data_IF_819100507366
#
_entry.id   IF_819100507366
#
_cell.length_a   1.000
_cell.length_b   1.000
_cell.length_c   1.000
_cell.angle_alpha   90.00
_cell.angle_beta   90.00
_cell.angle_gamma   90.00
#
_symmetry.space_group_name_H-M   'P 1'
#
loop_
_entity.id
_entity.type
_entity.pdbx_description
1 polymer ?
#
# COMPACT_ATOMS: atom_id res chain seq x y z
N UNK A 1 -28.24 -30.26 105.39
CA UNK A 1 -27.62 -29.91 103.96
C UNK A 1 -27.49 -31.34 103.47
N UNK A 2 -28.98 -31.83 102.49
CA UNK A 2 -27.96 -31.79 100.76
C UNK A 2 -29.14 -31.85 100.05
N UNK A 3 -28.71 -31.79 98.81
CA UNK A 3 -29.33 -31.38 97.43
C UNK A 3 -30.38 -32.87 97.11
N UNK A 4 -31.53 -32.47 96.12
CA UNK A 4 -31.69 -33.36 94.77
C UNK A 4 -33.07 -32.54 94.29
N UNK A 5 -32.97 -32.82 93.25
CA UNK A 5 -33.62 -32.08 91.54
C UNK A 5 -34.77 -32.57 91.79
N UNK A 6 -35.79 -31.78 90.23
CA UNK A 6 -36.61 -32.17 89.50
C UNK A 6 -38.06 -31.92 90.00
N UNK A 7 -39.22 -31.38 89.24
CA UNK A 7 -39.10 -31.55 87.77
C UNK A 7 -40.04 -30.58 87.02
N UNK A 8 -39.34 -30.10 85.56
CA UNK A 8 -40.39 -28.93 84.69
C UNK A 8 -40.99 -29.93 84.28
N UNK A 9 -42.53 -29.91 84.12
CA UNK A 9 -43.41 -29.92 83.00
C UNK A 9 -44.99 -29.22 82.95
N UNK A 10 -45.08 -28.49 84.04
CA UNK A 10 -46.43 -27.76 84.59
C UNK A 10 -46.68 -26.80 83.34
N UNK A 11 -46.19 -26.05 83.12
CA UNK A 11 -46.54 -24.46 82.43
C UNK A 11 -45.98 -24.24 81.54
N UNK A 12 -45.36 -25.26 80.15
CA UNK A 12 -45.40 -24.69 78.74
C UNK A 12 -46.89 -24.34 78.03
N UNK A 13 -48.16 -24.28 78.99
CA UNK A 13 -49.78 -24.54 78.34
C UNK A 13 -49.72 -23.49 78.25
N UNK A 14 -49.47 -22.22 78.42
CA UNK A 14 -50.18 -20.67 78.42
C UNK A 14 -49.80 -19.80 77.38
N UNK A 15 -48.94 -19.87 76.58
CA UNK A 15 -48.63 -18.65 75.68
C UNK A 15 -48.19 -19.32 73.76
N UNK A 16 -49.21 -20.20 73.67
CA UNK A 16 -49.14 -20.86 72.36
C UNK A 16 -50.17 -19.98 71.29
N UNK A 17 -50.64 -18.80 71.31
CA UNK A 17 -51.81 -18.68 70.97
C UNK A 17 -51.47 -17.48 70.27
N UNK A 18 -50.34 -17.24 69.66
CA UNK A 18 -50.31 -16.22 68.16
C UNK A 18 -49.74 -16.89 67.07
N UNK A 19 -50.13 -17.88 66.95
CA UNK A 19 -49.97 -18.07 65.21
C UNK A 19 -51.01 -17.35 64.71
N UNK A 20 -49.98 -16.35 64.32
CA UNK A 20 -51.09 -15.41 63.01
C UNK A 20 -50.81 -16.57 61.83
N UNK A 21 -52.62 -16.67 61.41
CA UNK A 21 -53.05 -17.63 60.50
C UNK A 21 -52.62 -17.21 58.84
N UNK A 22 -51.74 -17.01 58.41
CA UNK A 22 -51.12 -17.07 57.28
C UNK A 22 -52.64 -17.45 56.32
N UNK A 23 -53.08 -16.17 55.85
CA UNK A 23 -54.23 -16.59 55.11
C UNK A 23 -53.85 -17.97 53.82
N UNK A 24 -54.44 -19.48 54.01
CA UNK A 24 -54.57 -20.25 52.94
C UNK A 24 -54.40 -19.96 51.59
N UNK A 25 -54.66 -18.53 50.92
CA UNK A 25 -55.49 -18.51 49.99
C UNK A 25 -54.31 -17.22 49.57
N UNK A 26 -52.97 -17.27 50.02
CA UNK A 26 -52.14 -16.19 49.36
C UNK A 26 -50.94 -16.72 48.73
N UNK A 27 -51.33 -17.67 48.40
CA UNK A 27 -51.09 -18.25 46.62
C UNK A 27 -51.71 -17.98 45.56
N UNK A 28 -53.11 -17.89 45.59
CA UNK A 28 -54.05 -17.43 44.82
C UNK A 28 -53.50 -15.97 44.21
N UNK A 29 -53.09 -14.88 44.92
CA UNK A 29 -52.07 -14.04 43.75
C UNK A 29 -51.64 -14.34 42.64
N UNK A 30 -50.87 -15.18 43.05
CA UNK A 30 -49.89 -15.86 41.99
C UNK A 30 -50.40 -16.46 40.75
N UNK A 31 -52.14 -16.80 41.05
CA UNK A 31 -52.97 -17.65 40.02
C UNK A 31 -53.80 -16.50 39.53
N UNK A 32 -53.76 -15.01 39.42
CA UNK A 32 -55.09 -14.00 39.54
C UNK A 32 -54.74 -14.19 37.76
N UNK A 33 -53.57 -14.20 37.34
CA UNK A 33 -53.56 -13.67 35.93
C UNK A 33 -53.51 -15.30 34.43
N UNK A 34 -53.93 -16.39 35.47
CA UNK A 34 -54.34 -17.33 34.67
C UNK A 34 -52.32 -18.41 34.48
N UNK A 35 -52.83 -18.52 33.25
CA UNK A 35 -51.24 -19.68 32.78
C UNK A 35 -50.98 -18.66 31.80
N UNK A 36 -49.55 -18.57 31.96
CA UNK A 36 -49.10 -17.59 31.04
C UNK A 36 -48.82 -18.44 30.11
N UNK A 37 -48.78 -18.13 28.72
CA UNK A 37 -49.15 -18.41 27.26
C UNK A 37 -47.67 -18.17 26.51
N UNK A 38 -46.58 -18.90 26.13
CA UNK A 38 -45.35 -18.21 25.17
C UNK A 38 -45.30 -18.99 23.87
N UNK A 39 -45.28 -18.54 23.06
CA UNK A 39 -45.10 -18.80 21.88
C UNK A 39 -43.77 -19.19 21.66
N UNK A 40 -43.02 -20.39 20.96
CA UNK A 40 -41.42 -20.48 20.28
C UNK A 40 -40.64 -19.01 20.02
N UNK A 41 -39.52 -18.94 20.67
CA UNK A 41 -38.81 -18.28 20.56
C UNK A 41 -37.95 -17.89 19.39
N UNK A 42 -37.43 -17.18 18.97
CA UNK A 42 -36.04 -17.77 17.72
C UNK A 42 -35.11 -18.26 18.19
N UNK A 43 -34.67 -19.38 17.02
CA UNK A 43 -33.51 -20.15 17.25
C UNK A 43 -32.53 -20.31 15.85
N UNK A 44 -31.32 -21.03 16.22
CA UNK A 44 -30.24 -20.78 15.10
C UNK A 44 -29.58 -19.17 14.90
N UNK A 45 -29.88 -18.21 16.00
CA UNK A 45 -29.99 -16.72 15.43
C UNK A 45 -28.66 -16.45 15.10
N UNK A 46 -28.44 -16.07 13.69
CA UNK A 46 -27.05 -14.83 13.01
C UNK A 46 -27.30 -13.33 12.78
N UNK A 47 -26.33 -12.78 13.28
CA UNK A 47 -26.21 -11.42 13.33
C UNK A 47 -25.07 -11.29 12.40
N UNK A 48 -25.33 -10.45 10.96
CA UNK A 48 -24.51 -9.81 10.28
C UNK A 48 -24.55 -8.51 9.81
N UNK A 49 -22.86 -7.64 10.40
CA UNK A 49 -23.48 -6.00 10.37
C UNK A 49 -23.21 -5.51 8.88
N UNK A 50 -23.53 -4.53 8.84
CA UNK A 50 -23.06 -3.46 7.78
C UNK A 50 -22.89 -2.07 7.86
N UNK A 51 -23.06 -1.21 6.88
CA UNK A 51 -23.02 -0.44 6.61
C UNK A 51 -24.64 0.53 6.91
N UNK A 52 -24.58 1.07 7.88
CA UNK A 52 -25.78 2.03 8.96
C UNK A 52 -26.80 0.68 8.63
N UNK A 53 -26.38 -0.08 8.63
CA UNK A 53 -28.04 -1.29 8.76
C UNK A 53 -26.82 -3.35 9.56
N UNK A 54 -28.10 -3.86 9.81
CA UNK A 54 -27.58 -5.16 10.28
C UNK A 54 -28.47 -5.82 9.91
N UNK A 55 -28.37 -7.43 9.08
CA UNK A 55 -29.52 -8.29 8.90
C UNK A 55 -29.52 -9.09 9.90
N UNK A 56 -30.25 -9.72 10.29
CA UNK A 56 -30.82 -10.69 11.72
C UNK A 56 -30.96 -11.39 10.75
N UNK A 57 -30.74 -12.79 11.02
CA UNK A 57 -31.32 -14.31 10.50
C UNK A 57 -31.81 -15.40 11.88
N UNK A 58 -32.84 -15.87 11.89
CA UNK A 58 -33.21 -17.38 12.33
C UNK A 58 -34.18 -18.33 11.76
N UNK A 59 -33.96 -19.71 12.27
CA UNK A 59 -34.89 -20.27 12.19
C UNK A 59 -36.60 -20.09 11.95
N UNK A 60 -37.21 -20.20 11.48
CA UNK A 60 -38.99 -20.82 11.15
C UNK A 60 -39.37 -21.33 11.86
N UNK A 61 -39.79 -21.26 13.03
CA UNK A 61 -40.02 -22.76 13.64
C UNK A 61 -41.28 -22.96 13.38
N UNK A 62 -41.34 -24.68 13.75
CA UNK A 62 -43.04 -25.06 13.62
C UNK A 62 -44.36 -24.68 14.00
N UNK A 63 -43.63 -23.69 15.62
CA UNK A 63 -45.21 -22.66 15.64
C UNK A 63 -46.07 -22.55 15.04
N UNK A 64 -47.11 -22.78 14.69
CA UNK A 64 -48.20 -22.61 13.83
C UNK A 64 -48.70 -20.64 14.66
N UNK A 65 -48.73 -20.70 15.60
CA UNK A 65 -49.52 -19.45 16.77
C UNK A 65 -48.64 -18.19 16.07
N UNK A 66 -47.72 -18.35 15.77
CA UNK A 66 -46.52 -17.36 15.90
C UNK A 66 -47.18 -16.70 14.30
N UNK A 67 -47.50 -14.90 15.01
CA UNK A 67 -48.47 -14.40 13.73
C UNK A 67 -47.04 -12.97 13.46
N UNK A 68 -46.23 -12.71 14.80
CA UNK A 68 -45.69 -11.93 14.11
C UNK A 68 -44.11 -11.80 14.90
N UNK A 69 -43.03 -11.53 14.23
CA UNK A 69 -41.51 -11.23 15.06
C UNK A 69 -41.83 -9.63 15.63
N UNK A 70 -41.21 -9.55 16.35
CA UNK A 70 -40.73 -8.11 17.43
C UNK A 70 -39.36 -7.90 17.31
N UNK A 71 -38.74 -7.10 17.26
CA UNK A 71 -37.52 -6.90 17.24
C UNK A 71 -37.01 -5.46 18.11
N UNK A 72 -37.00 -5.35 19.36
CA UNK A 72 -36.38 -4.15 20.19
C UNK A 72 -35.08 -4.41 20.20
N UNK A 73 -34.47 -2.91 20.28
CA UNK A 73 -33.10 -2.64 20.57
C UNK A 73 -33.56 -1.39 21.50
N UNK A 74 -31.98 -0.64 21.95
CA UNK A 74 -32.19 0.86 22.60
C UNK A 74 -32.66 0.78 23.75
N UNK A 75 -32.79 0.33 24.63
CA UNK A 75 -33.33 0.32 26.21
C UNK A 75 -34.79 0.09 25.84
N UNK A 76 -35.26 -0.75 25.12
CA UNK A 76 -36.76 -0.91 24.12
C UNK A 76 -37.86 0.16 23.66
N UNK A 77 -36.25 1.19 23.72
CA UNK A 77 -37.33 2.82 22.90
C UNK A 77 -37.26 2.66 21.36
N UNK A 78 -36.61 1.67 20.66
CA UNK A 78 -36.47 1.46 18.73
C UNK A 78 -37.15 -0.28 18.48
N UNK A 79 -37.98 -0.61 17.85
CA UNK A 79 -38.50 -1.64 17.78
C UNK A 79 -39.20 -1.57 16.46
N UNK A 80 -38.97 -2.51 15.51
CA UNK A 80 -39.87 -2.97 14.57
C UNK A 80 -40.65 -4.44 14.54
N UNK A 81 -42.06 -4.20 14.39
CA UNK A 81 -42.63 -5.78 13.94
C UNK A 81 -42.84 -5.72 12.14
N UNK A 82 -42.88 -7.05 12.40
CA UNK A 82 -43.15 -7.65 10.48
C UNK A 82 -44.20 -8.89 10.91
N UNK A 83 -44.81 -9.46 9.92
CA UNK A 83 -45.91 -10.86 9.99
C UNK A 83 -44.48 -12.02 9.37
N UNK A 84 -44.78 -12.65 10.40
CA UNK A 84 -44.32 -14.51 10.22
C UNK A 84 -45.12 -15.24 9.52
N UNK A 85 -46.16 -15.18 8.90
CA UNK A 85 -46.55 -15.43 7.68
C UNK A 85 -45.91 -15.72 6.58
N UNK A 86 -44.73 -14.66 6.47
CA UNK A 86 -43.81 -14.07 5.29
C UNK A 86 -42.79 -15.34 4.89
N UNK A 87 -42.86 -16.49 6.18
CA UNK A 87 -41.82 -17.45 6.43
C UNK A 87 -42.44 -18.82 6.29
N UNK A 88 -42.33 -19.98 5.89
CA UNK A 88 -42.90 -21.42 5.90
C UNK A 88 -42.12 -21.55 6.78
N UNK A 89 -42.54 -22.67 7.84
CA UNK A 89 -41.82 -23.79 8.61
C UNK A 89 -40.99 -24.14 8.13
N UNK A 90 -40.03 -23.94 8.82
CA UNK A 90 -38.54 -24.64 8.05
C UNK A 90 -37.51 -23.33 7.59
N UNK A 91 -38.38 -22.17 6.97
CA UNK A 91 -37.29 -21.12 6.70
C UNK A 91 -36.24 -20.75 7.31
N UNK A 92 -35.26 -19.96 6.58
CA UNK A 92 -34.73 -18.56 7.45
C UNK A 92 -35.78 -17.64 7.29
N UNK A 93 -35.81 -17.13 8.49
CA UNK A 93 -36.44 -15.53 8.54
C UNK A 93 -34.96 -14.48 8.41
N UNK A 94 -35.30 -13.60 7.66
CA UNK A 94 -34.15 -12.61 7.20
C UNK A 94 -34.87 -11.07 8.17
N UNK A 95 -33.88 -10.68 8.47
CA UNK A 95 -34.78 -8.95 8.97
C UNK A 95 -33.56 -8.07 8.64
N UNK A 96 -33.17 -6.81 7.93
CA UNK A 96 -32.65 -5.72 7.87
C UNK A 96 -33.17 -4.88 9.02
N UNK A 97 -32.19 -4.24 9.71
CA UNK A 97 -32.49 -3.12 10.14
C UNK A 97 -31.57 -2.02 9.57
N UNK A 98 -32.57 -0.98 9.31
CA UNK A 98 -31.69 -0.32 8.25
C UNK A 98 -31.69 1.02 8.59
N UNK A 99 -30.67 2.26 8.40
CA UNK A 99 -30.91 3.69 8.40
C UNK A 99 -30.38 4.03 10.13
N UNK A 100 -29.84 2.87 10.45
CA UNK A 100 -29.12 2.57 12.22
C UNK A 100 -28.01 3.54 12.12
N UNK A 101 -27.51 4.23 13.08
CA UNK A 101 -26.76 5.01 13.59
C UNK A 101 -25.34 4.16 13.72
N UNK A 102 -24.25 4.82 13.52
CA UNK A 102 -22.78 3.73 13.60
C UNK A 102 -22.80 3.86 15.03
N UNK A 103 -22.62 2.65 15.97
CA UNK A 103 -22.94 2.07 17.09
C UNK A 103 -22.71 1.07 17.70
N UNK A 104 -22.60 0.53 19.00
CA UNK A 104 -22.49 -0.58 19.28
C UNK A 104 -24.58 -0.94 19.48
N UNK A 105 -24.95 -2.26 19.33
CA UNK A 105 -26.36 -2.58 19.75
C UNK A 105 -26.30 -3.25 20.16
N UNK A 106 -27.51 -3.76 21.00
CA UNK A 106 -28.23 -4.98 21.32
C UNK A 106 -29.08 -4.99 21.05
N UNK A 107 -30.16 -6.47 20.83
CA UNK A 107 -30.93 -6.45 20.38
C UNK A 107 -32.04 -8.11 21.18
N UNK A 108 -33.58 -7.63 21.45
CA UNK A 108 -33.91 -9.30 21.32
C UNK A 108 -35.01 -8.91 20.84
N UNK A 109 -35.41 -10.29 20.57
CA UNK A 109 -36.37 -10.31 19.52
C UNK A 109 -37.62 -11.57 20.24
N UNK A 110 -38.53 -11.06 19.87
CA UNK A 110 -39.66 -11.92 20.30
C UNK A 110 -40.44 -12.05 19.23
N UNK A 111 -41.26 -13.58 19.47
CA UNK A 111 -42.07 -14.21 18.33
C UNK A 111 -43.49 -13.95 19.30
N UNK A 112 -44.67 -13.36 18.48
CA UNK A 112 -45.53 -12.94 18.95
C UNK A 112 -46.75 -13.61 18.58
N UNK A 113 -47.97 -14.23 19.22
CA UNK A 113 -48.71 -15.09 19.17
C UNK A 113 -50.48 -14.16 18.24
N UNK A 114 -51.63 -14.37 18.25
CA UNK A 114 -52.44 -13.71 17.72
C UNK A 114 -53.46 -13.19 18.46
N UNK A 115 -53.31 -13.67 20.48
CA UNK A 115 -53.42 -12.78 21.51
C UNK A 115 -52.49 -12.09 22.20
N UNK A 116 -51.47 -11.47 21.04
CA UNK A 116 -50.67 -10.44 21.81
C UNK A 116 -49.88 -11.22 23.01
N UNK A 117 -49.48 -12.52 23.01
CA UNK A 117 -48.42 -13.01 24.04
C UNK A 117 -47.18 -13.51 23.36
N UNK A 118 -46.02 -13.15 24.46
CA UNK A 118 -44.97 -12.75 24.01
C UNK A 118 -44.14 -14.03 24.43
N UNK A 119 -42.60 -14.77 23.67
CA UNK A 119 -42.12 -15.64 23.64
C UNK A 119 -40.73 -15.08 24.88
N UNK A 120 -40.46 -16.22 25.32
CA UNK A 120 -39.11 -15.11 26.02
C UNK A 120 -38.15 -14.93 25.07
N UNK A 121 -37.36 -13.43 25.50
CA UNK A 121 -36.74 -12.86 24.50
C UNK A 121 -35.32 -13.69 24.50
N UNK A 122 -35.28 -13.68 23.23
CA UNK A 122 -34.02 -14.54 22.53
C UNK A 122 -32.86 -13.31 22.48
N UNK A 123 -32.07 -12.81 23.15
CA UNK A 123 -31.22 -12.23 23.37
C UNK A 123 -30.24 -12.34 22.10
N UNK A 124 -29.61 -10.86 21.86
CA UNK A 124 -29.10 -10.74 20.70
C UNK A 124 -27.59 -10.12 20.89
N UNK A 125 -26.65 -11.34 20.60
CA UNK A 125 -24.50 -10.86 20.79
C UNK A 125 -24.79 -9.27 20.38
N UNK A 126 -24.25 -8.60 21.23
CA UNK A 126 -23.87 -7.08 20.82
C UNK A 126 -23.25 -7.38 19.43
N UNK A 127 -23.23 -6.07 18.98
CA UNK A 127 -22.79 -6.57 17.47
C UNK A 127 -23.13 -4.51 17.06
N UNK A 128 -21.54 -4.03 16.12
CA UNK A 128 -21.43 -2.80 15.79
C UNK A 128 -22.21 -3.32 14.55
N UNK A 129 -22.93 -1.58 14.43
CA UNK A 129 -23.28 -0.84 13.01
C UNK A 129 -22.10 -0.32 12.39
N UNK A 130 -21.04 -0.53 11.33
CA UNK A 130 -20.44 0.65 10.99
C UNK A 130 -21.01 1.98 9.86
N UNK A 131 -20.22 2.57 9.84
CA UNK A 131 -20.29 3.53 8.71
C UNK A 131 -19.21 4.72 8.79
N UNK A 132 -19.06 5.57 8.32
CA UNK A 132 -17.87 6.42 7.68
C UNK A 132 -17.08 7.05 9.00
N UNK A 133 -17.17 6.75 10.18
CA UNK A 133 -16.12 6.80 11.08
C UNK A 133 -15.39 5.20 11.53
N UNK A 134 -15.77 4.47 10.78
CA UNK A 134 -14.96 2.80 10.48
C UNK A 134 -14.39 3.19 9.41
N UNK A 135 -15.01 4.02 7.98
CA UNK A 135 -14.43 3.99 7.22
C UNK A 135 -12.76 5.26 6.25
N UNK A 136 -12.85 5.80 7.83
CA UNK A 136 -12.23 6.92 8.46
C UNK A 136 -10.56 6.29 9.04
N UNK A 137 -10.92 5.12 9.56
CA UNK A 137 -9.89 4.52 10.18
C UNK A 137 -8.88 3.63 9.11
N UNK A 138 -9.38 3.40 7.98
CA UNK A 138 -8.61 2.22 7.43
C UNK A 138 -8.04 2.85 6.54
N UNK A 139 -6.81 2.25 6.15
CA UNK A 139 -6.05 2.42 5.86
C UNK A 139 -5.19 1.46 4.12
N UNK A 140 -4.48 1.83 3.46
CA UNK A 140 -4.62 1.22 1.88
C UNK A 140 -3.25 0.26 2.48
N UNK A 141 -3.57 -1.15 2.13
CA UNK A 141 -2.37 -2.36 2.19
C UNK A 141 -1.24 -1.64 1.33
N UNK A 142 -0.18 -0.78 2.68
CA UNK A 142 1.30 -1.25 2.30
C UNK A 142 2.17 -1.63 1.00
N UNK A 143 2.00 -0.83 -0.20
CA UNK A 143 3.59 -1.25 -0.63
C UNK A 143 4.68 -1.18 -0.51
N UNK A 144 5.48 -2.74 -0.06
CA UNK A 144 6.65 -2.46 0.37
C UNK A 144 7.82 -2.39 0.07
N UNK A 145 7.56 -2.74 -1.68
CA UNK A 145 8.59 -2.15 -3.00
C UNK A 145 8.24 -1.68 -4.30
N UNK A 146 8.81 -1.02 -4.47
CA UNK A 146 8.61 -0.95 -6.11
C UNK A 146 9.20 -0.80 -6.80
N UNK A 147 9.97 -2.14 -7.87
CA UNK A 147 11.15 -2.28 -8.29
C UNK A 147 10.47 -2.41 -10.04
N UNK A 148 11.36 -1.40 -10.45
CA UNK A 148 11.61 -1.51 -12.26
C UNK A 148 12.87 -2.78 -12.54
N UNK A 149 12.37 -3.51 -13.06
CA UNK A 149 13.33 -4.47 -13.99
C UNK A 149 13.82 -4.19 -15.30
N UNK A 150 15.12 -4.10 -16.04
CA UNK A 150 15.54 -3.62 -16.97
C UNK A 150 14.87 -4.25 -17.76
N UNK A 151 15.15 -5.83 -18.11
CA UNK A 151 15.58 -7.03 -18.18
C UNK A 151 14.49 -7.46 -18.87
N UNK A 152 13.53 -7.23 -18.13
CA UNK A 152 11.89 -7.52 -18.58
C UNK A 152 10.66 -6.09 -18.78
N UNK A 153 11.48 -4.98 -18.68
CA UNK A 153 10.86 -3.82 -18.92
C UNK A 153 9.72 -3.35 -18.30
N UNK A 154 9.49 -3.92 -17.09
CA UNK A 154 8.45 -3.90 -16.18
C UNK A 154 8.43 -3.64 -15.06
N UNK A 155 7.21 -3.05 -14.10
CA UNK A 155 7.37 -2.74 -13.05
C UNK A 155 7.18 -4.15 -12.33
N UNK A 156 7.59 -4.23 -11.32
CA UNK A 156 7.43 -5.21 -9.59
C UNK A 156 6.79 -4.34 -8.50
N UNK A 157 5.84 -4.32 -8.43
CA UNK A 157 4.97 -3.97 -6.84
C UNK A 157 5.10 -5.18 -5.71
N UNK A 158 5.56 -4.86 -4.85
CA UNK A 158 5.99 -5.79 -3.47
C UNK A 158 4.91 -5.49 -2.64
N UNK A 159 4.10 -6.29 -2.47
CA UNK A 159 2.74 -5.74 -1.13
C UNK A 159 3.26 -6.24 0.30
N UNK A 160 3.07 -5.46 1.05
CA UNK A 160 3.15 -5.85 2.88
C UNK A 160 2.11 -7.43 3.11
N UNK A 161 2.15 -8.29 3.36
CA UNK A 161 0.71 -8.98 4.35
C UNK A 161 -0.37 -8.45 4.27
N UNK A 162 -1.73 -8.68 3.99
CA UNK A 162 -2.70 -7.99 4.10
C UNK A 162 -3.21 -8.11 5.41
N UNK A 163 -4.17 -7.42 5.79
CA UNK A 163 -4.94 -7.46 6.64
C UNK A 163 -6.10 -8.66 6.82
N UNK A 164 -6.24 -9.60 7.44
CA UNK A 164 -7.12 -10.34 8.03
C UNK A 164 -8.67 -10.14 7.17
N UNK A 165 -8.85 -8.80 7.25
CA UNK A 165 -10.37 -8.38 6.80
C UNK A 165 -10.15 -7.72 5.36
N UNK A 166 -9.01 -7.59 4.78
CA UNK A 166 -8.82 -7.17 3.44
C UNK A 166 -9.55 -8.19 2.14
N UNK A 167 -10.57 -7.31 1.17
CA UNK A 167 -11.07 -8.07 0.28
C UNK A 167 -10.10 -7.75 -1.22
N UNK A 168 -9.82 -6.07 -1.35
CA UNK A 168 -8.97 -6.45 -2.72
C UNK A 168 -8.63 -5.13 -2.23
N UNK A 169 -7.24 -4.87 -3.36
CA UNK A 169 -6.75 -3.63 -3.46
C UNK A 169 -6.44 -3.28 -5.07
N UNK A 170 -7.54 -2.31 -5.57
CA UNK A 170 -7.14 -1.62 -7.27
C UNK A 170 -6.26 -1.43 -7.17
N UNK A 171 -5.63 -0.90 -8.13
CA UNK A 171 -4.22 -0.31 -8.66
C UNK A 171 -4.42 0.24 -9.68
N UNK A 172 -3.75 1.87 -10.00
CA UNK A 172 -4.00 2.50 -11.51
C UNK A 172 -3.16 2.59 -11.99
N UNK A 173 -2.56 2.71 -13.21
CA UNK A 173 -1.13 3.17 -13.57
C UNK A 173 -1.20 3.52 -14.83
N UNK A 174 -0.56 4.32 -15.48
CA UNK A 174 -0.32 4.92 -16.75
C UNK A 174 0.35 3.92 -18.01
N UNK A 175 -0.33 3.30 -18.72
CA UNK A 175 0.60 2.69 -19.75
C UNK A 175 1.28 2.79 -20.79
N UNK A 176 2.01 2.39 -21.31
CA UNK A 176 2.79 3.00 -22.61
C UNK A 176 2.35 3.47 -24.06
N UNK A 177 0.69 3.67 -23.74
CA UNK A 177 0.18 3.81 -25.03
C UNK A 177 -0.17 5.63 -24.30
N UNK A 178 -0.01 5.97 -23.07
CA UNK A 178 -0.72 6.50 -21.95
C UNK A 178 -1.74 6.64 -21.63
N UNK A 179 -3.00 5.58 -21.66
CA UNK A 179 -3.54 5.01 -21.50
C UNK A 179 -3.80 4.72 -19.80
N UNK A 180 -4.84 5.43 -18.90
CA UNK A 180 -5.18 4.65 -17.52
C UNK A 180 -4.97 3.54 -17.69
N UNK A 181 -4.96 2.50 -17.18
CA UNK A 181 -5.03 1.13 -17.00
C UNK A 181 -5.75 0.77 -15.27
N UNK A 182 -6.64 0.20 -14.76
CA UNK A 182 -6.91 -0.35 -13.80
C UNK A 182 -6.85 -2.06 -13.32
N UNK A 183 -6.18 -2.39 -12.09
CA UNK A 183 -6.27 -4.19 -11.92
C UNK A 183 -6.45 -3.88 -10.52
N UNK A 184 -7.17 -5.39 -10.24
CA UNK A 184 -7.42 -5.57 -9.22
C UNK A 184 -6.63 -6.81 -8.30
N UNK A 185 -6.52 -6.60 -6.97
CA UNK A 185 -5.40 -7.67 -6.39
C UNK A 185 -6.50 -7.97 -5.62
N UNK A 186 -6.31 -9.09 -5.58
CA UNK A 186 -6.90 -10.48 -4.37
C UNK A 186 -5.95 -10.17 -3.10
N UNK A 187 -5.96 -10.96 -1.86
CA UNK A 187 -5.72 -10.36 -0.31
C UNK A 187 -4.04 -11.27 -0.63
N UNK A 188 -4.66 -12.40 -1.00
CA UNK A 188 -3.52 -13.55 -1.38
C UNK A 188 -2.48 -13.04 -2.14
N UNK A 189 -2.43 -12.38 -2.97
CA UNK A 189 -0.85 -11.66 -3.74
C UNK A 189 -0.24 -10.83 -3.25
N UNK A 190 1.04 -11.09 -3.30
CA UNK A 190 2.11 -10.08 -3.00
C UNK A 190 3.01 -9.86 -3.82
N UNK A 191 2.69 -10.41 -5.06
CA UNK A 191 3.88 -9.20 -5.95
C UNK A 191 2.68 -9.22 -7.11
N UNK A 192 2.93 -7.91 -7.82
CA UNK A 192 2.13 -7.49 -8.92
C UNK A 192 3.06 -7.20 -10.18
N UNK A 193 3.08 -7.56 -10.96
CA UNK A 193 3.92 -7.50 -12.22
C UNK A 193 3.20 -6.44 -13.02
N UNK A 194 3.28 -5.14 -13.80
CA UNK A 194 2.82 -3.92 -14.47
C UNK A 194 3.76 -3.89 -15.56
N UNK A 195 3.62 -4.71 -16.70
CA UNK A 195 4.38 -5.30 -17.90
C UNK A 195 4.75 -3.27 -18.74
N UNK A 196 3.70 -3.01 -18.60
CA UNK A 196 3.26 -1.63 -19.64
C UNK A 196 3.11 -0.49 -19.01
N UNK A 197 3.90 -0.62 -18.15
CA UNK A 197 3.73 0.95 -17.00
C UNK A 197 4.92 1.72 -17.91
N UNK A 198 3.94 2.72 -18.17
CA UNK A 198 4.71 4.05 -18.81
C UNK A 198 5.92 4.45 -17.34
N UNK A 199 7.43 4.20 -17.70
CA UNK A 199 7.99 4.75 -16.74
C UNK A 199 8.23 6.07 -16.59
N UNK A 200 8.57 6.83 -15.11
CA UNK A 200 8.24 7.65 -14.43
C UNK A 200 6.73 8.29 -14.31
N UNK A 201 5.93 7.63 -14.33
CA UNK A 201 4.53 7.85 -13.97
C UNK A 201 3.96 7.19 -12.79
N UNK A 202 3.57 7.95 -11.50
CA UNK A 202 2.77 7.59 -10.67
C UNK A 202 1.93 6.38 -11.00
N UNK A 203 1.97 5.89 -9.80
CA UNK A 203 0.74 4.31 -9.34
C UNK A 203 -0.16 4.46 -7.91
N UNK A 204 -0.84 4.55 -8.37
CA UNK A 204 -2.35 4.56 -7.75
C UNK A 204 -2.89 3.75 -7.01
N UNK A 205 -2.96 3.45 -5.58
CA UNK A 205 -3.50 2.22 -5.72
C UNK A 205 -4.66 2.22 -3.85
N UNK A 206 -6.06 1.40 -3.83
CA UNK A 206 -6.71 1.58 -2.68
C UNK A 206 -7.42 0.49 -2.33
N UNK A 207 -7.58 0.39 -1.14
CA UNK A 207 -7.48 -0.94 -0.47
C UNK A 207 -9.21 -0.59 -0.29
N UNK A 208 -9.61 -2.57 -0.13
CA UNK A 208 -10.88 -2.28 -0.02
C UNK A 208 -11.01 -3.51 1.41
N UNK A 209 -12.17 -3.70 2.51
CA UNK A 209 -11.95 -4.23 3.81
C UNK A 209 -13.66 -4.50 3.92
N UNK A 210 -13.95 -6.08 4.51
CA UNK A 210 -14.86 -5.82 5.50
C UNK A 210 -14.52 -5.52 7.02
N UNK A 211 -15.69 -5.19 7.79
CA UNK A 211 -15.68 -4.51 9.00
C UNK A 211 -14.97 -5.86 10.17
N UNK A 212 -15.36 -7.55 9.51
CA UNK A 212 -15.59 -8.55 9.69
C UNK A 212 -15.73 -9.44 8.85
N UNK A 213 -15.44 -10.74 8.84
CA UNK A 213 -15.42 -11.62 8.02
C UNK A 213 -17.17 -12.08 7.47
N UNK A 214 -18.20 -11.99 8.94
CA UNK A 214 -19.26 -12.04 8.35
C UNK A 214 -20.08 -10.35 8.43
N UNK A 215 -19.61 -9.62 8.10
CA UNK A 215 -20.41 -8.40 7.88
C UNK A 215 -20.49 -8.52 6.01
N UNK A 216 -21.99 -8.10 5.50
CA UNK A 216 -22.88 -7.88 4.62
C UNK A 216 -22.30 -6.81 3.44
N UNK A 217 -21.66 -5.67 4.35
CA UNK A 217 -21.05 -4.74 3.49
C UNK A 217 -19.55 -4.69 3.35
N UNK A 218 -18.92 -4.02 2.53
CA UNK A 218 -17.52 -3.65 2.42
C UNK A 218 -17.23 -2.35 2.30
N UNK A 219 -15.96 -2.01 2.72
CA UNK A 219 -15.56 -0.41 2.98
C UNK A 219 -14.52 -0.48 2.06
N UNK A 220 -14.25 1.02 1.44
CA UNK A 220 -12.99 0.89 0.55
C UNK A 220 -12.82 2.56 1.26
N UNK A 221 -11.15 2.02 1.65
CA UNK A 221 -10.57 3.45 1.53
C UNK A 221 -11.00 4.75 1.29
N UNK A 222 -10.37 5.78 2.27
CA UNK A 222 -11.48 7.05 1.86
C UNK A 222 -10.39 7.62 0.45
N UNK A 223 -9.20 7.27 0.79
CA UNK A 223 -8.10 7.98 -0.22
C UNK A 223 -7.07 6.84 -0.61
N UNK A 224 -6.74 7.16 -2.23
CA UNK A 224 -5.83 6.84 -3.01
C UNK A 224 -4.49 6.89 -1.98
N UNK A 225 -3.50 5.71 -2.45
CA UNK A 225 -2.26 6.50 -2.11
C UNK A 225 -1.37 5.82 -3.38
N UNK A 226 -0.65 6.80 -3.30
CA UNK A 226 0.72 6.67 -4.51
C UNK A 226 1.98 5.80 -4.39
N UNK A 227 2.63 5.60 -4.94
CA UNK A 227 3.93 5.36 -5.44
C UNK A 227 4.50 5.72 -6.28
N UNK A 228 5.96 5.87 -6.31
CA UNK A 228 6.88 6.46 -7.38
C UNK A 228 8.03 5.76 -7.53
N UNK A 229 8.65 5.40 -8.73
CA UNK A 229 9.53 4.48 -8.49
C UNK A 229 11.15 5.04 -8.86
N UNK A 230 11.87 5.04 -7.82
CA UNK A 230 13.22 5.68 -8.21
C UNK A 230 14.01 4.13 -8.90
N UNK A 231 15.18 5.45 -9.44
CA UNK A 231 16.51 4.65 -10.10
C UNK A 231 15.94 4.16 -11.32
N UNK A 232 15.23 4.76 -12.27
CA UNK A 232 15.28 4.71 -13.19
C UNK A 232 16.06 4.73 -14.67
N UNK A 233 16.42 3.89 -15.53
CA UNK A 233 17.32 4.24 -16.38
C UNK A 233 16.84 5.37 -17.68
N UNK A 234 17.56 5.93 -17.34
CA UNK A 234 17.45 7.39 -18.47
C UNK A 234 17.41 6.75 -19.94
N UNK A 235 16.39 6.94 -20.94
CA UNK A 235 16.43 6.72 -22.12
C UNK A 235 17.51 7.60 -23.04
N UNK A 236 18.31 6.52 -23.46
CA UNK A 236 19.17 7.20 -24.83
C UNK A 236 19.02 8.16 -25.91
N UNK A 237 17.70 8.23 -26.23
CA UNK A 237 17.13 8.58 -27.77
C UNK A 237 17.59 9.55 -28.16
N UNK A 238 17.19 10.85 -26.99
CA UNK A 238 17.65 12.55 -27.09
C UNK A 238 18.62 13.02 -26.54
N UNK A 239 19.75 11.79 -26.68
CA UNK A 239 21.04 12.11 -26.40
C UNK A 239 21.74 12.89 -27.37
N UNK A 240 22.61 13.68 -27.64
CA UNK A 240 23.46 14.40 -28.37
C UNK A 240 24.56 14.92 -27.49
N UNK A 241 25.59 14.79 -28.73
CA UNK A 241 27.05 15.69 -28.92
C UNK A 241 26.58 17.42 -28.77
N UNK A 242 27.48 17.65 -27.81
CA UNK A 242 27.35 19.57 -27.69
C UNK A 242 29.26 19.30 -27.89
N UNK A 243 29.21 20.74 -28.90
CA UNK A 243 30.82 21.04 -28.78
C UNK A 243 30.91 22.27 -28.16
N UNK A 244 31.38 22.15 -27.33
CA UNK A 244 32.13 23.48 -26.33
C UNK A 244 33.52 23.57 -26.69
N UNK A 245 34.04 24.92 -26.36
CA UNK A 245 35.64 25.37 -26.58
C UNK A 245 36.43 23.85 -25.95
N UNK A 246 37.56 23.29 -26.29
CA UNK A 246 38.16 22.82 -25.78
C UNK A 246 37.84 21.34 -25.50
N UNK A 247 36.56 20.92 -25.72
CA UNK A 247 35.67 19.60 -26.27
C UNK A 247 36.30 18.58 -27.11
N UNK A 248 37.13 17.45 -26.68
CA UNK A 248 37.97 16.28 -27.66
C UNK A 248 36.56 16.07 -28.84
N UNK A 249 37.45 15.65 -30.06
CA UNK A 249 36.11 15.22 -30.74
C UNK A 249 35.26 13.88 -30.39
N UNK A 250 36.10 12.98 -30.28
CA UNK A 250 35.92 11.37 -29.38
C UNK A 250 35.32 10.65 -31.01
N UNK A 251 36.00 11.05 -32.06
CA UNK A 251 35.63 9.97 -33.49
C UNK A 251 36.68 9.91 -34.06
N UNK A 252 37.72 9.61 -33.99
CA UNK A 252 38.84 9.43 -34.30
C UNK A 252 39.36 7.92 -35.08
N UNK A 253 39.87 7.98 -36.23
CA UNK A 253 39.75 6.79 -36.81
C UNK A 253 38.68 5.88 -37.60
N UNK A 254 37.77 6.54 -38.22
CA UNK A 254 36.21 5.92 -38.23
C UNK A 254 35.22 5.24 -37.21
N UNK A 255 35.61 5.60 -36.09
CA UNK A 255 34.83 5.64 -34.94
C UNK A 255 33.32 6.98 -34.87
N UNK A 256 32.59 6.55 -34.02
CA UNK A 256 31.34 7.61 -33.67
C UNK A 256 31.18 8.08 -33.05
N UNK A 257 31.30 9.16 -31.93
CA UNK A 257 31.61 9.55 -30.89
C UNK A 257 29.80 8.66 -30.30
N UNK A 258 28.74 8.77 -30.99
CA UNK A 258 27.37 8.19 -30.65
C UNK A 258 27.68 7.01 -29.76
N UNK A 259 28.27 6.11 -30.58
CA UNK A 259 28.82 4.90 -30.21
C UNK A 259 28.66 4.64 -28.52
N UNK A 260 29.28 5.72 -27.89
CA UNK A 260 29.13 5.69 -26.67
C UNK A 260 27.79 5.67 -25.70
N UNK A 261 26.78 5.77 -26.43
CA UNK A 261 25.21 5.63 -25.97
C UNK A 261 24.48 4.75 -26.81
N UNK A 262 24.71 4.02 -27.64
CA UNK A 262 24.01 3.27 -28.76
C UNK A 262 22.71 2.05 -28.30
N UNK A 263 23.51 1.60 -26.79
CA UNK A 263 23.14 0.56 -25.72
C UNK A 263 24.39 -0.66 -26.10
N UNK A 264 25.45 -0.86 -26.93
CA UNK A 264 25.86 -1.67 -27.19
C UNK A 264 27.32 -1.61 -26.66
N UNK A 265 27.70 -2.34 -25.63
CA UNK A 265 29.02 -2.28 -24.66
C UNK A 265 29.89 -3.05 -25.91
N UNK A 266 31.18 -2.63 -26.61
CA UNK A 266 31.73 -3.14 -27.83
C UNK A 266 33.58 -2.57 -27.78
N UNK A 267 33.86 -3.40 -29.04
CA UNK A 267 34.94 -2.90 -29.25
C UNK A 267 35.10 -2.11 -30.43
N UNK A 268 35.94 -1.30 -30.87
CA UNK A 268 36.41 -0.81 -32.42
C UNK A 268 36.03 -1.09 -33.27
N UNK A 269 35.40 -0.26 -34.70
CA UNK A 269 35.57 0.95 -34.37
C UNK A 269 34.04 1.50 -33.56
N UNK A 270 32.91 0.58 -33.19
CA UNK A 270 32.01 1.18 -32.95
C UNK A 270 31.91 1.56 -30.70
N UNK A 271 32.97 2.47 -31.10
CA UNK A 271 33.67 3.11 -29.42
C UNK A 271 33.80 4.62 -29.74
N UNK A 272 33.56 5.08 -28.40
CA UNK A 272 34.28 6.82 -28.67
C UNK A 272 35.88 6.57 -28.42
N UNK A 273 36.05 7.17 -29.47
CA UNK A 273 37.45 7.08 -30.02
C UNK A 273 38.11 8.57 -30.13
N UNK A 274 39.30 9.12 -28.89
CA UNK A 274 40.12 10.25 -29.05
C UNK A 274 40.98 10.13 -30.33
N UNK A 275 41.55 11.04 -30.73
CA UNK A 275 42.56 11.05 -31.57
C UNK A 275 43.89 11.87 -31.00
N UNK A 276 44.21 11.40 -30.23
CA UNK A 276 45.39 12.16 -29.38
C UNK A 276 44.89 13.35 -28.63
N UNK A 277 46.10 14.13 -28.24
CA UNK A 277 46.02 15.13 -27.06
C UNK A 277 46.68 15.13 -26.11
N UNK A 278 46.03 15.74 -25.42
CA UNK A 278 46.75 16.02 -23.35
C UNK A 278 45.53 15.63 -22.10
N UNK A 279 45.92 14.69 -21.44
CA UNK A 279 45.25 14.39 -20.35
C UNK A 279 45.81 15.35 -18.74
N UNK A 280 44.71 15.82 -17.96
CA UNK A 280 43.47 15.67 -18.62
C UNK A 280 42.73 16.31 -20.10
N UNK A 281 41.47 15.43 -20.54
CA UNK A 281 40.52 16.13 -21.53
C UNK A 281 39.20 15.84 -21.21
N UNK A 282 38.41 16.16 -21.60
CA UNK A 282 36.59 16.33 -21.84
C UNK A 282 35.98 16.54 -23.00
N UNK A 283 34.51 16.10 -22.65
CA UNK A 283 33.98 15.91 -23.57
C UNK A 283 32.29 16.25 -23.23
N UNK A 284 31.48 16.80 -23.99
CA UNK A 284 30.15 17.17 -23.65
C UNK A 284 28.94 16.58 -24.12
N UNK A 285 28.15 16.18 -23.46
CA UNK A 285 26.54 15.56 -23.88
C UNK A 285 25.27 16.20 -23.26
N UNK A 286 24.69 15.95 -24.33
CA UNK A 286 22.81 17.00 -23.92
C UNK A 286 22.60 15.75 -23.78
N UNK A 287 21.70 15.67 -22.64
CA UNK A 287 20.55 14.39 -22.08
C UNK A 287 19.32 14.33 -22.59
N UNK A 288 19.03 15.62 -23.40
CA UNK A 288 17.51 16.36 -23.64
C UNK A 288 16.28 16.36 -23.20
N UNK A 289 16.95 16.72 -21.60
CA UNK A 289 15.86 17.10 -20.71
C UNK A 289 17.05 17.37 -19.19
N UNK A 290 15.94 17.91 -18.27
CA UNK A 290 16.73 17.91 -16.85
C UNK A 290 15.98 17.22 -15.95
N UNK A 291 17.26 16.36 -15.60
CA UNK A 291 17.17 14.61 -14.52
C UNK A 291 17.67 14.90 -13.21
N UNK A 292 16.98 14.40 -12.18
CA UNK A 292 17.38 14.49 -11.15
C UNK A 292 18.41 12.50 -10.90
N UNK A 293 19.43 12.64 -11.67
CA UNK A 293 20.11 11.73 -11.70
C UNK A 293 21.02 11.17 -10.69
N UNK A 294 20.74 9.52 -10.55
CA UNK A 294 21.11 9.09 -9.15
C UNK A 294 22.62 7.58 -9.76
N UNK A 295 22.84 7.47 -10.73
CA UNK A 295 23.90 6.76 -10.75
C UNK A 295 24.24 7.03 -12.61
N UNK A 296 25.35 6.25 -12.70
CA UNK A 296 26.26 6.72 -13.53
C UNK A 296 26.56 4.70 -13.79
N UNK A 297 27.01 4.32 -15.17
CA UNK A 297 27.60 3.49 -15.47
C UNK A 297 28.67 3.64 -16.83
N UNK A 298 29.40 2.73 -16.87
CA UNK A 298 30.35 2.83 -18.41
C UNK A 298 31.27 1.40 -18.40
N UNK A 299 30.69 1.38 -19.43
CA UNK A 299 31.57 -0.09 -19.96
C UNK A 299 32.82 0.75 -21.04
N UNK A 300 34.28 0.18 -21.02
CA UNK A 300 35.25 0.36 -21.54
C UNK A 300 35.16 -0.07 -22.55
N UNK A 301 36.30 -0.04 -23.81
CA UNK A 301 36.32 -1.39 -24.71
C UNK A 301 36.38 -1.86 -24.75
N UNK A 302 35.59 -3.27 -25.05
CA UNK A 302 36.09 -4.55 -24.97
C UNK A 302 36.93 -5.77 -25.42
N UNK A 303 37.14 -5.12 -26.93
CA UNK A 303 37.72 -6.27 -27.17
C UNK A 303 39.78 -5.93 -27.05
N UNK A 304 40.07 -5.00 -25.92
CA UNK A 304 41.09 -4.50 -25.60
C UNK A 304 41.20 -3.59 -24.32
N UNK A 305 41.84 -3.92 -23.53
CA UNK A 305 41.92 -2.76 -22.55
C UNK A 305 42.68 -1.61 -22.79
N UNK A 306 43.04 -1.53 -23.77
CA UNK A 306 44.01 -0.11 -24.06
C UNK A 306 42.93 1.49 -24.05
N UNK A 307 43.54 2.10 -23.54
CA UNK A 307 42.76 3.29 -23.03
C UNK A 307 41.82 3.12 -22.46
N UNK A 308 41.10 2.33 -21.85
CA UNK A 308 40.03 2.81 -21.05
C UNK A 308 40.15 3.55 -20.04
N UNK A 309 39.43 4.36 -19.88
CA UNK A 309 39.25 5.75 -18.83
C UNK A 309 39.38 4.41 -17.18
N UNK A 310 40.39 4.91 -16.39
CA UNK A 310 40.64 4.61 -15.33
C UNK A 310 40.32 5.15 -14.03
N UNK A 311 40.58 6.60 -14.17
CA UNK A 311 40.10 7.61 -13.38
C UNK A 311 39.19 8.65 -14.73
N UNK A 312 38.15 9.45 -14.07
CA UNK A 312 37.55 10.36 -14.92
C UNK A 312 36.40 11.06 -13.49
N UNK A 313 36.54 12.32 -14.25
CA UNK A 313 35.46 13.40 -13.35
C UNK A 313 33.93 13.25 -13.73
N UNK A 314 32.70 13.01 -13.64
CA UNK A 314 31.69 13.37 -14.26
C UNK A 314 30.89 14.82 -13.75
N UNK A 315 30.58 15.69 -14.58
CA UNK A 315 30.19 17.07 -14.11
C UNK A 315 28.18 17.11 -15.10
N UNK A 316 28.11 18.23 -14.32
CA UNK A 316 26.76 18.68 -14.74
C UNK A 316 26.08 19.48 -14.90
N UNK A 317 25.27 20.16 -15.78
CA UNK A 317 24.71 21.83 -15.70
C UNK A 317 23.22 21.02 -15.91
N UNK A 318 22.05 22.35 -15.77
CA UNK A 318 21.00 22.70 -16.75
C UNK A 318 20.79 23.44 -17.67
N UNK A 319 21.66 24.07 -17.81
CA UNK A 319 22.05 25.27 -19.03
C UNK A 319 23.25 25.45 -19.22
N UNK A 320 23.30 25.13 -20.32
CA UNK A 320 25.34 25.75 -21.28
C UNK A 320 25.04 27.39 -21.36
N UNK A 321 24.11 27.87 -21.20
CA UNK A 321 24.08 29.45 -21.33
C UNK A 321 25.08 29.96 -20.59
N UNK A 322 26.72 30.56 -21.02
CA UNK A 322 27.54 31.52 -20.89
C UNK A 322 28.65 30.25 -19.69
N UNK A 323 28.43 28.95 -19.84
CA UNK A 323 28.87 28.36 -19.40
C UNK A 323 30.04 27.47 -19.89
N UNK A 324 30.71 27.87 -20.66
CA UNK A 324 31.92 27.50 -21.54
C UNK A 324 32.98 27.82 -21.28
N UNK A 325 34.16 27.05 -20.70
CA UNK A 325 35.18 26.97 -19.97
C UNK A 325 36.23 27.50 -20.89
N UNK A 326 37.25 28.21 -21.32
CA UNK A 326 38.22 28.31 -21.78
C UNK A 326 39.24 27.71 -21.93
N UNK A 327 39.96 27.86 -20.55
CA UNK A 327 41.01 26.33 -20.19
C UNK A 327 41.12 25.24 -20.79
N UNK A 328 42.03 24.46 -21.36
CA UNK A 328 41.79 23.50 -22.31
C UNK A 328 41.68 22.22 -20.64
N UNK A 329 41.38 21.26 -20.64
CA UNK A 329 41.27 20.19 -20.05
C UNK A 329 42.37 19.85 -18.67
N UNK A 330 43.61 20.10 -18.94
CA UNK A 330 45.27 19.93 -18.72
C UNK A 330 45.55 20.80 -17.59
N UNK A 331 44.61 21.85 -17.53
CA UNK A 331 45.07 23.40 -16.76
C UNK A 331 44.46 23.04 -15.65
N UNK A 332 45.40 23.14 -14.74
CA UNK A 332 45.35 23.33 -12.97
C UNK A 332 44.03 24.05 -12.84
N UNK A 333 43.79 25.07 -13.27
CA UNK A 333 42.59 25.95 -12.79
C UNK A 333 41.19 25.76 -13.79
N UNK A 334 41.31 24.40 -14.56
CA UNK A 334 40.06 24.39 -15.10
C UNK A 334 38.88 24.02 -14.46
N UNK A 335 38.92 22.90 -13.15
CA UNK A 335 38.16 23.10 -12.16
C UNK A 335 37.69 24.27 -11.58
N UNK A 336 38.05 25.27 -11.07
CA UNK A 336 37.76 26.20 -10.87
C UNK A 336 36.87 27.20 -11.47
N UNK A 337 37.50 27.25 -13.67
CA UNK A 337 36.64 27.45 -13.68
C UNK A 337 35.58 26.95 -14.40
N UNK A 338 35.35 25.46 -14.28
CA UNK A 338 34.47 24.91 -14.56
C UNK A 338 33.25 25.72 -13.81
N UNK A 339 33.50 25.37 -12.18
CA UNK A 339 32.74 25.81 -11.11
C UNK A 339 32.27 27.29 -11.16
N UNK A 340 32.81 27.94 -11.25
CA UNK A 340 32.65 29.21 -11.58
C UNK A 340 31.94 29.83 -13.05
N UNK A 341 31.81 28.69 -13.99
CA UNK A 341 30.76 29.07 -15.36
C UNK A 341 29.88 27.74 -15.02
N UNK A 342 29.31 27.76 -13.48
CA UNK A 342 28.07 26.73 -13.36
C UNK A 342 28.15 25.60 -13.34
N UNK A 343 28.84 24.44 -13.77
CA UNK A 343 28.88 23.32 -13.58
C UNK A 343 29.20 22.61 -12.20
N UNK A 344 28.61 21.62 -12.16
CA UNK A 344 28.79 20.99 -10.72
C UNK A 344 29.24 19.75 -10.70
N UNK A 345 30.14 19.54 -10.11
CA UNK A 345 30.74 17.85 -9.87
C UNK A 345 29.58 16.94 -9.42
N UNK A 346 29.37 15.77 -10.48
CA UNK A 346 28.71 14.68 -9.67
C UNK A 346 29.15 13.89 -9.33
N UNK A 347 30.67 13.18 -9.46
CA UNK A 347 31.02 12.06 -9.00
C UNK A 347 32.55 12.71 -9.82
N UNK A 348 33.35 11.99 -8.45
CA UNK A 348 34.87 11.56 -9.58
C UNK A 348 34.86 9.62 -9.18
N UNK A 349 35.49 9.07 -9.94
CA UNK A 349 35.67 7.93 -10.81
C UNK A 349 37.11 7.22 -10.49
N UNK A 350 37.48 6.48 -9.68
CA UNK A 350 38.60 5.54 -10.21
C UNK A 350 38.02 4.13 -10.02
N UNK A 351 38.12 3.51 -10.87
CA UNK A 351 38.52 1.98 -11.25
C UNK A 351 39.73 1.28 -10.83
N UNK A 352 39.14 0.17 -9.88
CA UNK A 352 40.36 -0.88 -10.01
C UNK A 352 40.38 -1.84 -10.50
N UNK A 353 39.97 -1.64 -12.18
CA UNK A 353 39.49 -3.03 -13.04
C UNK A 353 40.50 -2.28 -14.30
N UNK A 354 40.13 -3.09 -15.15
CA UNK A 354 40.65 -2.88 -16.55
C UNK A 354 40.04 -2.06 -17.51
N UNK A 355 38.58 -1.34 -16.62
CA UNK A 355 37.90 -0.53 -17.92
C UNK A 355 36.87 -1.24 -18.28
N UNK A 356 37.24 -3.00 -18.66
CA UNK A 356 36.16 -3.43 -19.70
C UNK A 356 34.69 -3.74 -19.35
N UNK A 357 34.97 -4.46 -18.01
CA UNK A 357 33.47 -4.44 -17.74
C UNK A 357 32.48 -3.28 -16.78
N UNK A 358 31.19 -3.53 -17.24
CA UNK A 358 30.36 -2.92 -16.80
C UNK A 358 30.65 -2.27 -15.47
N UNK A 359 30.61 -1.27 -15.31
CA UNK A 359 31.30 -0.78 -13.55
C UNK A 359 30.05 0.61 -13.34
N UNK A 360 29.27 0.61 -12.57
CA UNK A 360 28.19 1.47 -11.59
C UNK A 360 28.56 1.83 -10.74
N UNK A 361 28.22 3.26 -10.67
CA UNK A 361 28.34 3.78 -9.35
C UNK A 361 27.02 4.78 -9.18
N UNK A 362 27.18 5.11 -7.90
CA UNK A 362 26.59 5.94 -7.48
C UNK A 362 26.78 7.35 -7.38
N UNK A 363 26.21 8.88 -7.72
CA UNK A 363 26.28 9.60 -7.75
C UNK A 363 26.59 10.51 -6.50
N UNK A 364 26.79 11.73 -6.34
CA UNK A 364 26.66 12.08 -5.06
C UNK A 364 25.57 12.33 -4.89
N UNK A 365 25.45 12.57 -3.46
CA UNK A 365 24.20 12.68 -2.54
C UNK A 365 23.64 14.37 -3.12
N UNK A 366 22.17 14.95 -2.96
CA UNK A 366 22.01 16.41 -3.15
C UNK A 366 22.65 17.18 -4.33
N UNK A 367 22.90 16.49 -5.54
CA UNK A 367 23.21 17.28 -6.47
C UNK A 367 21.87 17.65 -7.12
N UNK A 368 22.42 18.80 -7.96
CA UNK A 368 21.09 19.38 -8.85
C UNK A 368 20.74 18.70 -10.08
N UNK A 369 19.38 18.51 -10.43
CA UNK A 369 18.76 18.27 -11.34
C UNK A 369 20.07 18.96 -12.83
N UNK A 370 20.42 18.56 -13.32
CA UNK A 370 21.27 18.66 -14.44
C UNK A 370 20.73 17.67 -16.19
N UNK A 371 20.62 18.74 -17.56
CA UNK A 371 20.55 18.30 -18.49
C UNK A 371 21.80 17.89 -19.12
N UNK A 372 23.18 18.67 -19.10
CA UNK A 372 24.41 18.38 -19.82
C UNK A 372 25.01 17.45 -18.74
N UNK A 373 26.27 16.62 -19.65
CA UNK A 373 26.69 16.09 -18.55
C UNK A 373 28.52 16.32 -19.50
N UNK A 374 29.35 16.70 -18.47
CA UNK A 374 30.72 16.57 -19.13
C UNK A 374 31.46 15.32 -18.20
N UNK A 375 32.27 14.85 -19.31
CA UNK A 375 33.07 13.51 -18.70
C UNK A 375 34.70 14.42 -18.58
N UNK A 376 35.31 14.07 -17.89
CA UNK A 376 36.71 14.78 -17.53
C UNK A 376 37.30 13.47 -17.43
N UNK A 377 38.23 12.75 -18.17
CA UNK A 377 39.19 11.85 -18.32
C UNK A 377 40.56 12.04 -18.01
N UNK A 378 40.80 11.94 -16.77
CA UNK A 378 42.09 12.00 -15.72
C UNK A 378 43.31 11.05 -15.98
N UNK A 379 42.84 9.81 -16.33
CA UNK A 379 43.47 8.71 -16.26
C UNK A 379 43.36 7.61 -16.99
N UNK A 380 43.88 6.62 -17.83
CA UNK A 380 43.66 5.37 -18.58
C UNK A 380 44.70 4.45 -18.31
N UNK A 381 44.25 3.30 -18.46
CA UNK A 381 44.67 2.02 -17.39
C UNK A 381 46.24 2.25 -17.93
N UNK A 382 46.33 2.40 -19.66
CA UNK A 382 47.95 2.45 -19.99
C UNK A 382 48.52 3.45 -20.01
N UNK A 383 47.94 4.56 -19.28
CA UNK A 383 48.67 5.95 -19.30
C UNK A 383 48.72 6.66 -20.08
N UNK A 384 47.87 6.12 -21.61
CA UNK A 384 47.82 7.05 -23.02
C UNK A 384 47.00 8.12 -22.80
N UNK A 385 47.19 9.37 -23.54
CA UNK A 385 46.44 10.61 -23.67
C UNK A 385 44.95 10.25 -24.37
N UNK A 386 45.78 9.13 -25.25
CA UNK A 386 44.32 8.99 -25.75
C UNK A 386 43.37 7.68 -24.48
N UNK A 387 41.71 8.10 -24.70
CA UNK A 387 40.53 7.34 -24.19
C UNK A 387 39.89 7.07 -24.92
N UNK A 388 39.38 5.58 -24.59
CA UNK A 388 38.00 4.72 -25.37
C UNK A 388 37.13 4.67 -24.53
N UNK A 389 35.88 4.94 -24.99
CA UNK A 389 34.56 4.32 -23.92
C UNK A 389 33.44 3.70 -24.99
N UNK A 390 32.65 2.29 -24.73
CA UNK A 390 32.25 1.80 -25.55
C UNK A 390 31.00 2.04 -24.96
N UNK A 391 30.26 2.41 -23.97
CA UNK A 391 28.99 2.64 -23.46
C UNK A 391 28.73 3.55 -22.09
N UNK A 392 28.33 4.30 -22.08
CA UNK A 392 27.86 4.85 -20.61
C UNK A 392 26.03 4.92 -20.86
N UNK A 393 25.99 4.81 -19.49
CA UNK A 393 24.32 5.22 -18.64
C UNK A 393 24.16 5.91 -17.55
N UNK A 394 22.84 6.34 -17.28
CA UNK A 394 22.41 7.00 -16.39
C UNK A 394 20.94 6.39 -16.00
N UNK A 395 20.75 6.62 -14.29
CA UNK A 395 19.61 6.61 -13.82
C UNK A 395 19.02 8.20 -12.79
N UNK A 396 17.66 8.13 -13.01
CA UNK A 396 17.20 9.38 -12.15
C UNK A 396 15.95 8.50 -11.55
N UNK A 397 15.81 10.13 -10.84
CA UNK A 397 14.22 9.84 -10.32
C UNK A 397 13.45 10.80 -11.03
N UNK A 398 12.24 10.36 -11.51
CA UNK A 398 10.80 10.93 -12.27
C UNK A 398 10.33 12.21 -11.36
#
# INVERSE_FOLDING_TARGET
MFKKNISYIGLILGMAFFVSCQKSDDYKKYLADGEKVYPDGATKLNVFPGNGRILLTWARGIDTRIKKYKIVWNNKTDSVEFDAAAFKPGDTVKHFLVNMAEANYTFSIFSVDDHGNKSVPVLVPSINVYGPKYQSTLLNRTVKAAVYSESDKGLTLVWKKPDTVNISTSIWYTNLTGAQKKVMLSPNVDTTKVADWKMGTKIFYQSSYKPRTMAIDSFVVLTKDSVSVQNLPLGKALWKKVDLPNDVAGNAYGSNFASIWDGQGGGYPNIYHTGGGSLPHHFTIDLGGVYQLTRFEEIGRTDCACHNPVKFEIWGIADITNAATTLPGNDDAWKAQSIARGWTLLKEVERSDDGIAPFKVNLLEGIPPVRYIRIRVTKTLDNSVESHMSEISFWYNP
#
